data_IF_923473488606
#
_entry.id   IF_923473488606
#
_cell.length_a   1.000
_cell.length_b   1.000
_cell.length_c   1.000
_cell.angle_alpha   90.00
_cell.angle_beta   90.00
_cell.angle_gamma   90.00
#
_symmetry.space_group_name_H-M   'P 1'
#
loop_
_entity.id
_entity.type
_entity.pdbx_description
1 polymer ?
#
# COMPACT_ATOMS: atom_id res chain seq x y z
N UNK A 1 16.78 -29.15 19.51
CA UNK A 1 15.98 -28.59 17.89
C UNK A 1 14.71 -27.82 18.30
N UNK A 2 13.52 -29.33 18.73
CA UNK A 2 12.48 -28.47 18.38
C UNK A 2 11.79 -27.28 19.38
N UNK A 3 12.38 -27.45 20.79
CA UNK A 3 12.03 -26.46 21.09
C UNK A 3 13.11 -25.18 21.30
N UNK A 4 14.09 -25.23 20.04
CA UNK A 4 14.58 -24.11 19.65
C UNK A 4 14.29 -23.46 18.71
N UNK A 5 13.21 -23.77 17.93
CA UNK A 5 12.47 -23.62 16.68
C UNK A 5 11.19 -23.05 17.10
N UNK A 6 10.92 -23.16 18.08
CA UNK A 6 9.42 -23.00 18.73
C UNK A 6 8.92 -21.49 18.98
N UNK A 7 10.18 -20.81 19.41
CA UNK A 7 9.92 -19.33 19.25
C UNK A 7 10.14 -18.97 18.37
N UNK A 8 10.64 -18.95 17.61
CA UNK A 8 10.76 -18.83 15.45
C UNK A 8 9.41 -18.67 15.01
N UNK A 9 8.92 -19.89 15.35
CA UNK A 9 7.64 -20.37 14.81
C UNK A 9 6.21 -19.36 15.19
N UNK A 10 6.87 -19.10 16.89
CA UNK A 10 5.56 -18.49 17.62
C UNK A 10 5.25 -16.60 16.96
N UNK A 11 6.94 -16.43 17.14
CA UNK A 11 7.67 -14.84 16.70
C UNK A 11 6.94 -14.67 15.11
N UNK A 12 6.95 -15.71 14.42
CA UNK A 12 6.31 -15.42 13.22
C UNK A 12 4.99 -15.41 12.64
N UNK A 13 4.36 -16.13 13.56
CA UNK A 13 2.86 -16.44 13.44
C UNK A 13 2.25 -15.13 13.78
N UNK A 14 2.73 -14.49 15.00
CA UNK A 14 2.38 -13.46 15.93
C UNK A 14 2.57 -12.52 15.01
N UNK A 15 3.76 -12.37 14.20
CA UNK A 15 4.05 -11.18 13.37
C UNK A 15 3.22 -11.05 12.34
N UNK A 16 2.67 -12.47 11.63
CA UNK A 16 1.56 -12.49 10.47
C UNK A 16 0.14 -11.98 11.21
N UNK A 17 -0.11 -12.51 12.50
CA UNK A 17 -1.35 -12.10 12.67
C UNK A 17 -1.63 -10.80 13.02
N UNK A 18 -0.38 -10.01 13.78
CA UNK A 18 -0.43 -8.64 13.58
C UNK A 18 -0.57 -7.66 12.76
N UNK A 19 -0.05 -7.97 11.70
CA UNK A 19 0.03 -7.29 10.08
C UNK A 19 -1.53 -7.59 10.00
N UNK A 20 -2.03 -8.39 9.60
CA UNK A 20 -3.46 -9.03 9.07
C UNK A 20 -4.37 -7.63 10.04
N UNK A 21 -4.42 -8.54 11.25
CA UNK A 21 -5.22 -7.24 11.86
C UNK A 21 -4.97 -6.28 12.19
N UNK A 22 -3.66 -5.25 11.60
CA UNK A 22 -3.33 -4.07 11.91
C UNK A 22 -4.08 -3.62 10.53
N UNK A 23 -3.70 -4.50 9.25
CA UNK A 23 -4.33 -3.94 7.55
C UNK A 23 -6.10 -3.85 7.77
N UNK A 24 -6.77 -4.89 8.54
CA UNK A 24 -8.77 -4.75 8.77
C UNK A 24 -9.04 -3.68 9.39
N UNK A 25 -7.60 -3.38 10.59
CA UNK A 25 -8.04 -2.28 11.24
C UNK A 25 -7.82 -0.80 10.66
N UNK A 26 -6.71 -0.61 9.74
CA UNK A 26 -6.19 0.22 9.04
C UNK A 26 -7.88 0.19 7.67
N UNK A 27 -7.81 -0.57 7.02
CA UNK A 27 -9.28 -0.64 6.39
C UNK A 27 -10.18 0.12 7.17
N UNK A 28 -10.92 -0.32 8.12
CA UNK A 28 -11.79 -0.27 9.19
C UNK A 28 -11.61 1.76 9.31
N UNK A 29 -10.96 2.13 9.89
CA UNK A 29 -10.47 3.66 10.16
C UNK A 29 -10.02 4.70 9.01
N UNK A 30 -9.88 3.76 7.50
CA UNK A 30 -9.10 4.66 6.85
C UNK A 30 -10.49 5.75 6.14
N UNK A 31 -11.73 4.61 6.09
CA UNK A 31 -12.64 5.45 5.51
C UNK A 31 -13.51 7.01 6.54
N UNK A 32 -13.44 6.32 7.74
CA UNK A 32 -13.87 7.45 8.76
C UNK A 32 -12.59 8.56 8.77
N UNK A 33 -11.38 8.32 8.89
CA UNK A 33 -10.58 9.28 8.53
C UNK A 33 -10.50 10.41 7.39
N UNK A 34 -10.91 9.80 6.70
CA UNK A 34 -11.18 10.38 5.18
C UNK A 34 -12.32 11.09 5.01
N UNK A 35 -13.58 10.86 5.93
CA UNK A 35 -14.20 11.40 5.42
C UNK A 35 -14.23 12.76 6.59
N UNK A 36 -13.82 12.43 7.88
CA UNK A 36 -13.38 13.69 8.80
C UNK A 36 -12.53 14.98 8.69
N UNK A 37 -11.67 14.21 7.50
CA UNK A 37 -10.31 15.31 6.78
C UNK A 37 -10.91 15.77 5.64
N UNK A 38 -12.30 15.42 5.11
CA UNK A 38 -12.92 15.90 3.68
C UNK A 38 -12.41 15.41 2.74
N UNK A 39 -11.57 14.40 2.53
CA UNK A 39 -10.80 13.70 1.58
C UNK A 39 -11.21 12.65 1.11
N UNK A 40 -10.98 12.08 -0.03
CA UNK A 40 -11.36 10.68 -0.15
C UNK A 40 -10.29 9.33 0.40
N UNK A 41 -11.36 8.18 0.36
CA UNK A 41 -10.55 7.06 1.05
C UNK A 41 -9.86 6.84 0.29
N UNK A 42 -9.52 6.79 -1.02
CA UNK A 42 -8.46 6.54 -2.37
C UNK A 42 -7.25 7.49 -1.62
N UNK A 43 -7.45 8.70 -1.65
CA UNK A 43 -6.64 9.87 -1.59
C UNK A 43 -5.55 9.68 -0.53
N UNK A 44 -6.49 9.09 0.88
CA UNK A 44 -5.84 8.95 2.04
C UNK A 44 -5.39 7.72 2.30
N UNK A 45 -5.33 6.78 1.19
CA UNK A 45 -4.46 5.59 0.96
C UNK A 45 -3.57 5.47 -0.10
N UNK A 46 -3.59 6.62 -0.56
CA UNK A 46 -2.66 6.85 -1.48
C UNK A 46 -1.02 7.24 -0.82
N UNK A 47 -1.65 8.05 -0.09
CA UNK A 47 -0.57 8.98 1.03
C UNK A 47 -0.28 8.33 1.93
N UNK A 48 -1.17 7.49 2.84
CA UNK A 48 -0.72 6.72 4.04
C UNK A 48 0.07 5.54 3.94
N UNK A 49 -0.77 4.50 3.19
CA UNK A 49 -0.28 2.93 2.83
C UNK A 49 0.80 3.06 1.60
N UNK A 50 -0.02 4.16 1.04
CA UNK A 50 0.43 4.39 -0.23
C UNK A 50 2.57 4.39 -0.73
N UNK A 51 2.93 5.45 0.60
CA UNK A 51 3.92 5.90 0.87
C UNK A 51 4.58 4.90 1.49
N UNK A 52 5.31 3.95 1.35
CA UNK A 52 5.77 2.59 1.80
C UNK A 52 7.27 3.20 2.14
N UNK A 53 7.27 3.73 3.32
CA UNK A 53 8.51 4.03 4.31
C UNK A 53 9.45 2.51 4.75
N UNK A 54 8.78 1.62 4.43
CA UNK A 54 9.64 0.65 5.34
C UNK A 54 10.61 0.21 4.15
N UNK A 55 9.90 0.27 3.17
CA UNK A 55 11.06 -0.69 1.54
C UNK A 55 11.92 0.83 1.38
N UNK A 56 11.81 2.16 1.66
CA UNK A 56 12.73 2.86 1.41
C UNK A 56 13.68 2.86 2.13
N UNK A 57 13.39 2.71 3.48
CA UNK A 57 14.77 2.26 4.65
C UNK A 57 15.33 1.42 4.48
N UNK A 58 14.72 -0.02 3.76
CA UNK A 58 15.45 -0.64 3.30
C UNK A 58 16.57 -0.82 2.20
N UNK A 59 15.53 0.02 1.36
CA UNK A 59 16.87 0.56 -0.52
C UNK A 59 17.55 1.06 0.43
N UNK A 60 17.33 2.67 1.08
CA UNK A 60 18.41 3.38 1.41
C UNK A 60 19.58 2.46 2.72
N UNK A 61 19.19 1.50 3.29
CA UNK A 61 20.14 1.05 3.90
C UNK A 61 21.12 -0.54 3.39
N UNK A 62 20.59 -0.78 2.00
CA UNK A 62 21.23 -1.53 0.97
C UNK A 62 22.30 -0.45 -0.10
N UNK A 63 22.06 0.29 -0.12
CA UNK A 63 22.65 1.51 -0.69
C UNK A 63 23.85 2.03 -0.18
N UNK A 64 23.29 2.35 1.00
CA UNK A 64 24.58 2.56 2.35
C UNK A 64 25.67 1.50 2.56
N UNK A 65 25.27 -0.18 2.70
CA UNK A 65 25.72 -0.93 2.81
C UNK A 65 26.40 -1.47 1.41
N UNK A 66 26.42 -0.93 0.30
CA UNK A 66 27.18 -1.50 -1.00
C UNK A 66 26.35 -2.12 -1.65
N UNK A 67 25.49 -2.30 -1.62
CA UNK A 67 24.78 -3.57 -2.45
C UNK A 67 23.73 -2.89 -3.09
N UNK A 68 23.96 -2.60 -4.45
CA UNK A 68 23.25 -1.44 -5.05
C UNK A 68 22.19 -2.71 -6.01
N UNK A 69 22.20 -3.64 -5.99
CA UNK A 69 21.43 -4.48 -6.59
C UNK A 69 20.06 -4.74 -6.01
N UNK A 70 20.57 -4.98 -4.53
CA UNK A 70 19.28 -4.99 -3.12
C UNK A 70 18.36 -3.76 -3.50
N UNK A 71 19.26 -2.65 -3.33
CA UNK A 71 18.35 -1.58 -3.40
C UNK A 71 17.81 -1.19 -4.84
N UNK A 72 17.81 -1.87 -5.58
CA UNK A 72 17.29 -1.63 -7.27
C UNK A 72 15.74 -2.41 -6.76
N UNK A 73 16.41 -3.94 -6.36
CA UNK A 73 15.15 -4.77 -6.01
C UNK A 73 13.87 -4.01 -5.18
N UNK A 74 14.56 -3.42 -4.37
CA UNK A 74 12.80 -2.81 -3.45
C UNK A 74 12.54 -1.49 -4.70
N UNK A 75 13.59 -1.51 -5.66
CA UNK A 75 12.32 -0.42 -6.22
C UNK A 75 11.40 -1.06 -7.86
N UNK A 76 12.10 -1.99 -8.68
CA UNK A 76 11.49 -2.83 -9.08
C UNK A 76 10.65 -3.98 -8.70
N UNK A 77 11.49 -4.53 -7.66
CA UNK A 77 11.03 -5.85 -7.27
C UNK A 77 9.10 -5.90 -6.37
N UNK A 78 9.57 -4.62 -6.05
CA UNK A 78 8.40 -4.40 -5.44
C UNK A 78 7.40 -3.85 -6.07
N UNK A 79 7.71 -2.97 -6.79
CA UNK A 79 6.75 -2.53 -7.61
C UNK A 79 6.09 -3.77 -8.80
N UNK A 80 6.65 -4.33 -9.16
CA UNK A 80 6.18 -5.73 -9.42
C UNK A 80 5.38 -6.85 -8.63
N UNK A 81 5.82 -6.69 -7.61
CA UNK A 81 5.15 -7.03 -6.98
C UNK A 81 3.84 -6.71 -6.02
N UNK A 82 3.72 -5.66 -5.88
CA UNK A 82 2.37 -4.67 -5.75
C UNK A 82 1.35 -5.41 -6.93
N UNK A 83 1.83 -4.81 -8.70
CA UNK A 83 1.08 -4.82 -9.85
C UNK A 83 0.98 -6.04 -10.12
N UNK A 84 1.89 -6.72 -9.98
CA UNK A 84 1.78 -8.67 -10.69
C UNK A 84 1.31 -9.75 -9.36
N UNK A 85 1.68 -9.41 -8.50
CA UNK A 85 1.41 -10.97 -7.31
C UNK A 85 0.16 -9.98 -6.37
N UNK A 86 0.41 -9.10 -5.98
CA UNK A 86 -0.39 -8.35 -5.00
C UNK A 86 -2.04 -7.89 -5.82
N UNK A 87 -2.13 -6.97 -6.70
CA UNK A 87 -2.77 -7.26 -7.65
C UNK A 87 -3.97 -8.88 -8.18
N UNK A 88 -2.78 -9.37 -8.77
CA UNK A 88 -2.89 -10.96 -9.24
C UNK A 88 -3.81 -11.69 -8.45
N UNK A 89 -3.31 -11.80 -7.27
CA UNK A 89 -4.01 -12.48 -6.51
C UNK A 89 -5.41 -11.85 -5.91
N UNK A 90 -5.59 -10.99 -5.43
CA UNK A 90 -6.64 -10.01 -5.55
C UNK A 90 -7.61 -10.16 -6.82
N UNK A 91 -7.10 -10.70 -7.66
CA UNK A 91 -8.49 -10.64 -8.82
C UNK A 91 -8.66 -11.69 -9.12
N UNK A 92 -7.52 -13.08 -8.58
CA UNK A 92 -8.16 -14.19 -8.22
C UNK A 92 -8.67 -14.74 -7.34
N UNK A 93 -8.17 -14.35 -6.06
CA UNK A 93 -9.36 -14.59 -5.11
C UNK A 93 -10.38 -14.60 -4.70
N UNK A 94 -10.48 -12.94 -5.11
CA UNK A 94 -12.09 -11.95 -5.10
C UNK A 94 -11.81 -11.01 -6.55
N UNK A 95 -12.53 -11.24 -7.51
CA UNK A 95 -12.87 -10.37 -8.35
C UNK A 95 -13.55 -9.52 -7.83
N UNK A 96 -13.10 -7.98 -8.18
CA UNK A 96 -13.28 -6.56 -8.41
C UNK A 96 -14.06 -5.86 -9.14
N UNK A 97 -14.78 -4.83 -8.61
CA UNK A 97 -14.76 -3.75 -9.95
C UNK A 97 -14.34 -2.48 -8.79
N UNK A 98 -13.99 -1.37 -10.10
CA UNK A 98 -13.33 -0.45 -9.09
C UNK A 98 -13.36 0.89 -10.15
N UNK A 99 -14.11 2.01 -10.07
CA UNK A 99 -14.29 2.87 -11.04
C UNK A 99 -13.39 3.98 -10.78
N UNK A 100 -12.05 3.14 -11.14
CA UNK A 100 -10.56 4.51 -10.66
C UNK A 100 -10.91 5.57 -11.98
N UNK A 101 -10.76 6.72 -11.55
CA UNK A 101 -10.42 7.86 -12.20
C UNK A 101 -9.34 7.85 -13.32
N UNK A 102 -9.73 8.35 -14.37
CA UNK A 102 -9.15 8.14 -15.52
C UNK A 102 -7.36 8.92 -15.23
N UNK A 103 -7.64 10.14 -14.58
CA UNK A 103 -6.71 11.09 -14.47
C UNK A 103 -5.72 10.82 -13.39
N UNK A 104 -6.06 9.35 -12.28
CA UNK A 104 -5.45 8.72 -11.45
C UNK A 104 -4.48 7.74 -12.37
N UNK A 105 -5.23 7.21 -12.96
CA UNK A 105 -4.49 6.15 -13.95
C UNK A 105 -3.23 6.67 -14.91
N UNK A 106 -3.78 7.72 -15.42
CA UNK A 106 -2.75 8.34 -16.13
C UNK A 106 -1.52 8.88 -15.67
N UNK A 107 -1.65 9.54 -14.38
CA UNK A 107 -0.67 9.76 -13.32
C UNK A 107 0.28 8.82 -12.85
N UNK A 108 -0.59 7.44 -12.74
CA UNK A 108 0.59 6.48 -12.18
C UNK A 108 1.18 6.28 -13.93
N UNK A 109 0.44 6.29 -14.99
CA UNK A 109 1.21 5.97 -15.79
C UNK A 109 1.95 7.09 -16.64
N UNK A 110 2.60 7.86 -15.78
CA UNK A 110 3.69 8.64 -16.56
C UNK A 110 4.69 8.86 -15.59
N UNK A 111 4.05 8.47 -14.06
CA UNK A 111 5.32 8.65 -13.00
C UNK A 111 6.69 7.86 -13.42
N UNK A 112 6.61 6.54 -14.01
CA UNK A 112 7.77 5.80 -14.11
C UNK A 112 8.18 6.93 -15.50
N UNK A 113 7.77 8.07 -16.45
CA UNK A 113 8.66 8.51 -17.22
C UNK A 113 10.00 9.27 -17.13
N UNK A 114 9.69 9.89 -15.59
CA UNK A 114 10.66 10.33 -15.17
C UNK A 114 11.85 9.67 -14.68
N UNK A 115 11.63 8.42 -14.11
CA UNK A 115 12.70 7.86 -13.80
C UNK A 115 13.51 6.95 -15.39
N UNK A 116 12.45 6.66 -15.84
CA UNK A 116 12.86 5.87 -17.42
C UNK A 116 13.86 7.02 -18.21
N UNK A 117 13.50 8.02 -18.51
CA UNK A 117 14.39 9.32 -18.71
C UNK A 117 15.47 9.83 -17.95
N UNK A 118 15.70 9.60 -16.94
CA UNK A 118 16.77 9.98 -15.68
C UNK A 118 18.04 8.32 -16.21
N UNK A 119 17.31 7.92 -16.22
CA UNK A 119 17.73 6.23 -16.10
C UNK A 119 18.66 5.99 -17.54
N UNK A 120 18.38 6.84 -18.59
CA UNK A 120 18.64 6.43 -20.10
C UNK A 120 20.52 6.33 -20.08
N UNK A 121 21.32 6.70 -19.23
CA UNK A 121 22.34 7.25 -19.48
C UNK A 121 23.17 5.71 -18.95
N UNK A 122 22.19 4.68 -18.27
CA UNK A 122 22.69 3.70 -17.69
C UNK A 122 23.16 4.05 -16.17
N UNK A 123 22.45 4.82 -15.15
CA UNK A 123 22.75 5.89 -14.15
C UNK A 123 21.64 6.42 -13.53
N UNK A 124 21.52 5.79 -12.15
CA UNK A 124 21.02 7.16 -11.89
C UNK A 124 21.91 7.87 -10.53
N UNK A 125 22.15 8.84 -10.83
CA UNK A 125 22.61 9.85 -10.00
C UNK A 125 22.40 10.39 -9.07
N UNK A 126 22.77 11.20 -7.79
CA UNK A 126 22.31 12.09 -6.76
C UNK A 126 21.51 13.07 -7.20
N UNK A 127 21.77 13.83 -8.36
CA UNK A 127 21.06 14.77 -9.50
C UNK A 127 19.81 14.34 -9.46
N UNK A 128 19.76 13.41 -10.52
CA UNK A 128 18.73 12.80 -10.90
C UNK A 128 17.62 12.05 -9.84
N UNK A 129 18.40 10.99 -8.60
CA UNK A 129 17.37 10.99 -6.59
C UNK A 129 16.68 12.51 -6.47
N UNK A 130 17.27 13.09 -6.60
CA UNK A 130 16.81 14.71 -6.34
C UNK A 130 15.80 14.98 -7.04
N UNK A 131 15.70 15.17 -8.23
CA UNK A 131 14.86 15.86 -9.11
C UNK A 131 13.33 14.45 -9.25
N UNK A 132 14.18 13.16 -9.27
CA UNK A 132 12.85 12.42 -8.29
C UNK A 132 12.37 12.56 -7.31
N UNK A 133 12.56 12.35 -6.62
CA UNK A 133 12.11 12.87 -4.87
C UNK A 133 11.02 14.11 -5.12
N UNK A 134 11.80 15.54 -5.33
CA UNK A 134 11.04 16.12 -5.74
C UNK A 134 10.13 16.15 -6.46
N UNK A 135 10.00 15.62 -7.27
CA UNK A 135 8.71 14.86 -8.49
C UNK A 135 7.83 14.28 -7.91
N UNK A 136 7.42 13.70 -6.17
CA UNK A 136 6.81 12.90 -6.04
C UNK A 136 6.40 14.17 -5.07
N UNK A 137 6.21 15.03 -4.90
CA UNK A 137 4.94 15.85 -3.93
C UNK A 137 4.12 16.51 -4.93
N UNK A 138 4.56 17.27 -6.25
CA UNK A 138 3.71 17.59 -7.37
C UNK A 138 2.79 16.35 -8.02
N UNK A 139 3.44 14.86 -7.96
CA UNK A 139 2.74 13.85 -8.19
C UNK A 139 1.61 13.78 -6.84
N UNK A 140 1.56 14.38 -5.77
CA UNK A 140 0.87 13.68 -4.87
C UNK A 140 -0.33 14.87 -4.75
N UNK A 141 0.07 16.02 -5.09
CA UNK A 141 -0.11 17.44 -5.03
C UNK A 141 -1.40 17.17 -6.26
N UNK A 142 -0.98 16.77 -7.13
CA UNK A 142 -1.81 16.88 -8.77
C UNK A 142 -3.29 15.27 -8.38
N UNK A 143 -3.03 13.90 -7.43
CA UNK A 143 -3.72 13.65 -6.92
C UNK A 143 -5.00 14.17 -5.76
N UNK A 144 -4.36 14.69 -5.14
CA UNK A 144 -5.28 15.78 -4.48
C UNK A 144 -5.59 16.73 -4.57
N UNK A 145 -5.23 17.62 -6.26
CA UNK A 145 -5.91 18.63 -6.71
C UNK A 145 -6.79 18.12 -7.61
N UNK A 146 -6.85 17.44 -8.45
CA UNK A 146 -7.97 16.23 -8.71
C UNK A 146 -9.27 16.04 -8.08
N UNK A 147 -8.89 15.33 -6.93
CA UNK A 147 -10.19 14.55 -5.56
C UNK A 147 -10.48 16.01 -5.37
N UNK A 148 -10.00 16.73 -4.81
CA UNK A 148 -10.71 18.54 -5.09
C UNK A 148 -11.50 18.84 -5.20
N UNK A 149 -11.44 18.91 -6.90
CA UNK A 149 -12.10 19.42 -8.17
C UNK A 149 -13.30 18.90 -8.04
N UNK A 150 -13.35 17.61 -7.98
CA UNK A 150 -14.47 16.51 -7.62
C UNK A 150 -15.69 16.99 -6.61
N UNK A 151 -16.16 17.72 -6.25
CA UNK A 151 -17.72 17.92 -5.62
C UNK A 151 -17.68 16.26 -4.17
N UNK A 152 -17.03 16.60 -3.18
CA UNK A 152 -17.16 16.16 -2.37
C UNK A 152 -18.84 15.44 -2.19
N UNK A 153 -19.41 14.45 -2.60
CA UNK A 153 -20.64 13.97 -2.73
C UNK A 153 -20.92 12.87 -3.23
N UNK A 154 -20.38 12.08 -4.33
CA UNK A 154 -20.15 10.93 -4.54
C UNK A 154 -19.39 9.73 -3.44
N UNK A 155 -18.40 10.21 -3.43
CA UNK A 155 -17.76 9.00 -2.14
C UNK A 155 -18.18 9.36 -1.24
N UNK A 156 -18.26 10.37 -0.16
CA UNK A 156 -19.65 10.65 1.31
C UNK A 156 -20.43 9.89 1.35
N UNK A 157 -21.19 9.48 0.05
CA UNK A 157 -22.61 8.74 -0.17
C UNK A 157 -22.22 7.46 0.07
N UNK A 158 -21.71 6.76 -0.90
CA UNK A 158 -20.65 5.18 -0.69
C UNK A 158 -20.36 5.07 0.56
N UNK A 159 -19.30 5.67 0.94
CA UNK A 159 -18.60 5.54 2.66
C UNK A 159 -19.32 5.31 3.34
N UNK A 160 -20.19 6.59 3.43
CA UNK A 160 -20.96 6.97 4.79
C UNK A 160 -22.26 5.62 4.42
N UNK A 161 -22.93 5.51 3.27
CA UNK A 161 -24.13 4.53 3.81
C UNK A 161 -23.34 3.27 4.05
N UNK A 162 -22.46 2.74 3.40
CA UNK A 162 -21.45 1.42 4.19
C UNK A 162 -21.16 1.76 5.56
N UNK A 163 -20.85 2.75 6.55
CA UNK A 163 -20.30 3.32 8.00
C UNK A 163 -21.73 3.38 8.60
N UNK A 164 -23.15 3.91 7.58
CA UNK A 164 -24.35 3.70 8.44
C UNK A 164 -24.77 2.23 8.92
N UNK A 165 -24.46 1.42 7.79
CA UNK A 165 -24.85 0.15 7.46
C UNK A 165 -24.04 -0.92 9.03
N UNK A 166 -23.20 -0.77 9.10
CA UNK A 166 -22.18 -1.23 9.67
C UNK A 166 -22.57 -0.86 11.13
N UNK A 167 -22.86 0.61 11.42
CA UNK A 167 -23.62 1.01 12.31
C UNK A 167 -25.02 1.16 12.81
N UNK A 168 -25.41 0.31 12.08
CA UNK A 168 -27.11 -0.23 12.35
C UNK A 168 -27.34 -1.31 12.86
N UNK A 169 -25.81 -2.10 13.22
CA UNK A 169 -25.49 -3.14 13.99
C UNK A 169 -25.75 -3.18 15.38
N UNK A 170 -24.98 -2.39 16.07
CA UNK A 170 -24.51 -1.73 17.05
C UNK A 170 -26.28 -1.15 17.85
N UNK A 171 -26.70 -0.41 17.18
CA UNK A 171 -27.60 0.76 17.82
C UNK A 171 -28.98 -0.23 17.60
N UNK A 172 -29.26 -1.37 17.43
CA UNK A 172 -30.30 -1.36 17.10
C UNK A 172 -31.48 -1.64 18.83
N UNK A 173 -30.73 -1.73 19.98
CA UNK A 173 -31.51 -1.63 21.41
C UNK A 173 -31.02 -0.52 22.19
N UNK A 174 -31.96 0.50 21.96
CA UNK A 174 -32.39 1.68 22.81
C UNK A 174 -33.43 2.06 22.97
N UNK A 175 -34.12 1.60 23.60
CA UNK A 175 -36.05 2.09 23.32
C UNK A 175 -36.61 3.36 23.21
N UNK A 176 -37.34 2.95 22.67
CA UNK A 176 -38.48 4.29 22.62
C UNK A 176 -38.91 4.59 23.72
N UNK A 177 -39.40 6.16 24.39
CA UNK A 177 -39.84 6.67 25.18
C UNK A 177 -39.32 8.02 26.17
N UNK A 178 -39.45 9.06 25.80
CA UNK A 178 -39.61 9.89 26.67
C UNK A 178 -39.93 11.66 26.15
N UNK A 179 -40.86 12.24 27.15
CA UNK A 179 -41.55 13.26 26.44
C UNK A 179 -41.00 14.87 26.87
N UNK A 180 -41.84 15.55 25.75
CA UNK A 180 -41.51 16.92 25.29
C UNK A 180 -41.01 17.74 27.00
N UNK A 181 -40.50 18.47 27.15
CA UNK A 181 -40.66 20.08 27.45
C UNK A 181 -39.19 21.15 28.05
N UNK A 182 -39.50 22.54 27.70
CA UNK A 182 -38.58 23.01 27.70
C UNK A 182 -37.19 23.08 27.89
N UNK A 183 -36.03 23.93 27.59
CA UNK A 183 -35.37 24.92 27.71
C UNK A 183 -34.37 26.06 26.61
N UNK A 184 -34.73 27.24 26.47
CA UNK A 184 -33.49 27.31 25.31
C UNK A 184 -32.81 28.38 25.69
N UNK A 185 -31.50 27.87 27.25
CA UNK A 185 -30.57 28.62 27.38
C UNK A 185 -29.72 27.61 27.24
N UNK A 186 -29.90 26.27 26.49
CA UNK A 186 -28.72 25.11 26.56
C UNK A 186 -28.23 25.18 25.23
N UNK A 187 -28.51 25.70 24.53
CA UNK A 187 -28.22 25.55 23.05
C UNK A 187 -26.59 26.79 22.79
N UNK A 188 -26.05 27.41 23.20
CA UNK A 188 -24.59 27.46 23.95
C UNK A 188 -23.47 26.43 24.48
N UNK A 189 -23.72 25.92 25.99
CA UNK A 189 -23.30 24.44 26.17
C UNK A 189 -23.22 23.39 25.41
N UNK A 190 -24.15 23.12 24.67
CA UNK A 190 -24.43 21.68 23.89
C UNK A 190 -23.86 22.33 22.49
N UNK A 191 -23.23 23.31 21.99
CA UNK A 191 -22.46 23.27 20.89
C UNK A 191 -21.39 23.30 21.03
N UNK A 192 -20.42 23.78 22.36
CA UNK A 192 -19.29 24.07 22.39
C UNK A 192 -18.85 22.15 22.78
N UNK A 193 -19.75 21.05 23.51
CA UNK A 193 -19.65 20.04 23.69
C UNK A 193 -19.96 19.20 22.64
N UNK A 194 -20.94 19.72 21.45
CA UNK A 194 -20.58 19.22 19.97
C UNK A 194 -19.47 19.16 19.15
N UNK A 195 -18.91 20.44 19.33
CA UNK A 195 -17.50 20.88 17.98
C UNK A 195 -17.12 20.18 19.24
N UNK A 196 -16.17 20.25 20.47
CA UNK A 196 -15.09 19.33 21.09
C UNK A 196 -15.63 17.47 20.91
N UNK A 197 -16.19 17.18 20.90
CA UNK A 197 -16.54 15.78 20.70
C UNK A 197 -15.96 15.57 19.08
N UNK A 198 -17.17 16.01 17.87
CA UNK A 198 -16.37 15.94 16.67
C UNK A 198 -14.87 16.05 16.18
N UNK A 199 -14.56 16.61 16.93
CA UNK A 199 -12.33 17.34 16.70
C UNK A 199 -11.72 16.07 17.71
N UNK A 200 -12.48 15.53 18.82
CA UNK A 200 -12.20 14.33 19.51
C UNK A 200 -11.99 13.61 18.48
N UNK A 201 -13.11 13.11 18.21
CA UNK A 201 -13.54 11.52 17.25
C UNK A 201 -12.82 11.59 15.84
N UNK A 202 -12.09 12.86 15.36
CA UNK A 202 -11.55 13.05 13.90
C UNK A 202 -10.10 12.60 14.41
N UNK A 203 -9.34 13.17 15.81
CA UNK A 203 -8.15 13.16 15.73
C UNK A 203 -8.11 11.09 16.38
N UNK A 204 -9.05 10.81 17.04
CA UNK A 204 -8.84 8.94 17.29
C UNK A 204 -8.50 8.50 16.06
N UNK A 205 -9.79 8.92 15.12
CA UNK A 205 -9.44 7.88 13.44
C UNK A 205 -8.31 7.85 12.89
N UNK A 206 -7.82 9.30 13.09
CA UNK A 206 -6.58 9.71 12.10
C UNK A 206 -4.96 8.83 13.31
N UNK A 207 -5.47 8.75 14.70
CA UNK A 207 -4.53 8.43 15.76
C UNK A 207 -5.01 6.99 15.42
N UNK A 208 -5.91 6.19 14.82
CA UNK A 208 -6.09 4.67 15.02
C UNK A 208 -5.39 3.84 13.26
N UNK A 209 -5.80 4.85 12.42
CA UNK A 209 -4.75 4.47 11.37
C UNK A 209 -3.34 4.60 11.27
N UNK A 210 -2.91 5.43 12.16
CA UNK A 210 -1.42 5.72 11.96
C UNK A 210 -0.77 4.62 13.18
N UNK A 211 -2.07 4.08 14.23
CA UNK A 211 -1.14 3.48 15.35
C UNK A 211 -1.48 1.90 14.40
N UNK A 212 -2.60 1.49 13.29
CA UNK A 212 -2.37 0.68 12.34
C UNK A 212 -1.05 0.18 11.58
N UNK A 213 -0.34 1.37 10.32
CA UNK A 213 0.21 1.95 9.73
C UNK A 213 1.57 1.04 11.31
N UNK A 214 1.83 1.79 12.54
CA UNK A 214 3.00 1.22 12.98
C UNK A 214 2.64 -0.50 13.43
N UNK A 215 1.60 -0.58 13.72
CA UNK A 215 1.35 -2.49 13.90
C UNK A 215 1.44 -2.95 12.61
N UNK A 216 1.64 -3.01 11.22
CA UNK A 216 1.77 -3.39 10.30
C UNK A 216 3.28 -3.53 10.02
N UNK A 217 3.49 -2.13 10.18
CA UNK A 217 5.33 -2.48 9.80
C UNK A 217 6.15 -3.17 11.31
N UNK A 218 5.17 -3.17 12.57
CA UNK A 218 5.63 -4.23 13.44
C UNK A 218 5.61 -5.86 13.47
N UNK A 219 4.59 -5.84 12.96
CA UNK A 219 4.23 -7.24 12.70
C UNK A 219 5.13 -7.95 11.49
N UNK A 220 5.35 -6.60 10.24
CA UNK A 220 6.28 -7.33 9.07
C UNK A 220 7.30 -7.45 9.83
N UNK A 221 7.93 -7.15 10.37
CA UNK A 221 9.32 -6.78 11.11
C UNK A 221 9.36 -8.18 11.95
N UNK A 222 8.52 -8.47 12.78
CA UNK A 222 8.52 -9.72 13.25
C UNK A 222 8.23 -11.18 12.84
N UNK A 223 7.34 -10.73 11.55
CA UNK A 223 7.24 -12.05 10.36
C UNK A 223 8.91 -12.20 10.10
N UNK A 224 9.51 -11.30 9.29
CA UNK A 224 10.92 -11.39 8.70
C UNK A 224 11.77 -12.13 10.05
N UNK A 225 11.72 -11.44 11.14
CA UNK A 225 12.60 -12.17 12.06
C UNK A 225 12.75 -13.76 12.61
N UNK A 226 11.01 -13.72 12.36
CA UNK A 226 10.85 -15.31 12.83
C UNK A 226 10.96 -15.98 11.46
N UNK A 227 10.93 -15.52 9.99
CA UNK A 227 11.08 -16.61 9.13
C UNK A 227 12.06 -16.99 8.84
N UNK A 228 13.68 -15.58 9.32
CA UNK A 228 14.97 -15.75 8.96
C UNK A 228 15.51 -16.77 9.68
N UNK A 229 15.00 -16.97 11.32
CA UNK A 229 15.58 -17.52 12.20
C UNK A 229 14.84 -19.28 12.17
N UNK A 230 13.75 -19.52 11.55
CA UNK A 230 12.77 -20.69 11.08
C UNK A 230 14.15 -21.24 10.06
N UNK A 231 14.09 -20.58 8.78
CA UNK A 231 15.21 -20.68 7.87
C UNK A 231 16.70 -21.32 8.36
N UNK A 232 17.02 -20.21 8.91
CA UNK A 232 18.48 -20.80 9.70
C UNK A 232 18.26 -22.37 10.41
N UNK A 233 17.27 -22.23 10.80
CA UNK A 233 17.65 -23.48 11.76
C UNK A 233 17.35 -24.63 10.99
N UNK A 234 17.09 -24.70 9.72
CA UNK A 234 16.67 -25.25 8.60
C UNK A 234 17.89 -25.87 7.71
N UNK A 235 19.04 -24.92 7.65
CA UNK A 235 20.14 -24.42 6.99
C UNK A 235 19.82 -24.14 5.48
N UNK A 236 18.62 -23.00 5.48
CA UNK A 236 18.04 -22.37 4.32
C UNK A 236 18.24 -21.26 3.73
N UNK A 237 18.53 -20.47 4.94
CA UNK A 237 19.26 -19.07 4.44
C UNK A 237 20.12 -18.61 3.38
N UNK A 238 20.96 -19.71 3.19
CA UNK A 238 22.07 -19.88 2.20
C UNK A 238 21.86 -20.37 0.60
N UNK A 239 20.09 -20.99 0.25
CA UNK A 239 19.67 -21.19 -0.67
C UNK A 239 18.91 -20.01 -1.48
N UNK A 240 18.93 -20.33 -2.68
CA UNK A 240 17.75 -19.80 -3.63
C UNK A 240 16.55 -19.83 -3.13
N UNK A 241 15.80 -20.65 -2.28
CA UNK A 241 14.63 -21.02 -1.68
C UNK A 241 14.21 -20.51 -0.60
N UNK A 242 15.53 -20.01 0.57
CA UNK A 242 15.39 -18.94 1.52
C UNK A 242 15.32 -17.65 1.02
N UNK A 243 15.67 -16.95 0.10
CA UNK A 243 15.81 -15.77 0.14
C UNK A 243 14.16 -15.76 -0.98
N UNK A 244 13.97 -16.52 -1.34
CA UNK A 244 12.78 -16.54 -2.23
C UNK A 244 11.11 -16.18 -1.45
N UNK A 245 11.55 -17.16 -0.41
CA UNK A 245 10.51 -17.46 0.91
C UNK A 245 10.18 -15.89 1.83
N UNK A 246 11.92 -15.75 1.80
CA UNK A 246 11.98 -14.02 3.08
C UNK A 246 11.71 -12.42 1.89
N UNK A 247 11.85 -13.00 0.61
CA UNK A 247 11.17 -11.65 -0.34
C UNK A 247 9.56 -11.96 -0.55
N UNK A 248 9.21 -12.82 -0.36
CA UNK A 248 7.71 -12.95 0.15
C UNK A 248 7.19 -12.50 1.34
N UNK A 249 8.06 -12.92 2.27
CA UNK A 249 7.12 -12.73 3.68
C UNK A 249 7.48 -10.98 3.84
N UNK A 250 8.67 -10.76 3.24
CA UNK A 250 8.84 -8.86 3.35
C UNK A 250 7.82 -8.29 2.17
N UNK A 251 7.25 -8.79 1.16
CA UNK A 251 6.07 -7.98 0.67
C UNK A 251 4.81 -8.81 1.25
N UNK A 252 4.57 -9.24 2.43
CA UNK A 252 3.23 -9.56 2.81
C UNK A 252 2.78 -8.63 3.28
N UNK A 253 3.22 -7.49 3.77
CA UNK A 253 2.17 -6.39 3.95
C UNK A 253 1.46 -5.48 2.48
N UNK A 254 2.20 -5.28 1.50
CA UNK A 254 1.25 -4.67 0.48
C UNK A 254 0.72 -5.77 -0.18
N UNK A 255 0.92 -6.78 -0.29
CA UNK A 255 0.03 -7.79 -0.83
C UNK A 255 -1.31 -8.30 0.22
N UNK A 256 -1.36 -8.21 1.72
CA UNK A 256 -2.82 -7.67 2.27
C UNK A 256 -2.81 -6.52 2.30
N UNK A 257 -2.57 -5.11 2.44
CA UNK A 257 -2.93 -3.88 2.06
C UNK A 257 -3.54 -3.60 0.39
N UNK A 258 -3.22 -4.64 -0.46
CA UNK A 258 -4.18 -4.95 -1.39
C UNK A 258 -5.41 -6.22 -1.52
N UNK A 259 -5.14 -6.83 -0.76
CA UNK A 259 -5.97 -8.16 -1.15
C UNK A 259 -7.25 -8.02 0.00
N UNK A 260 -7.10 -7.69 0.96
CA UNK A 260 -7.90 -7.49 2.58
C UNK A 260 -8.91 -6.22 2.23
N UNK A 261 -8.82 -5.03 1.71
CA UNK A 261 -9.75 -4.20 1.20
C UNK A 261 -10.42 -4.80 0.47
N UNK A 262 -10.43 -5.52 -0.71
CA UNK A 262 -10.77 -5.99 -1.77
C UNK A 262 -11.87 -7.12 -1.32
N UNK A 263 -11.54 -8.52 -0.22
CA UNK A 263 -12.14 -9.21 0.45
C UNK A 263 -13.18 -8.30 1.37
N UNK A 264 -13.45 -7.56 2.25
CA UNK A 264 -14.34 -6.44 2.77
C UNK A 264 -14.75 -5.57 1.74
N UNK A 265 -14.90 -5.53 0.58
CA UNK A 265 -15.99 -4.45 0.09
C UNK A 265 -15.83 -3.24 -0.70
N UNK A 266 -14.60 -3.51 -0.16
CA UNK A 266 -13.92 -1.55 -0.21
C UNK A 266 -12.74 -1.71 -0.87
N UNK A 267 -12.37 -1.80 -2.44
CA UNK A 267 -11.63 -1.91 -3.56
C UNK A 267 -11.21 -1.02 -3.69
N UNK A 268 -11.41 0.22 -3.65
CA UNK A 268 -10.66 1.53 -3.29
C UNK A 268 -9.44 1.64 -2.75
N UNK A 269 -9.65 1.36 -1.36
CA UNK A 269 -8.62 1.36 -0.91
C UNK A 269 -7.45 0.38 -1.45
N UNK A 270 -7.74 -0.86 -1.66
CA UNK A 270 -6.48 -1.53 -2.25
C UNK A 270 -5.28 -1.11 -3.56
N UNK A 271 -7.02 -0.33 -4.15
CA UNK A 271 -6.29 0.35 -5.22
C UNK A 271 -5.32 1.63 -5.48
N UNK A 272 -6.36 2.41 -4.06
CA UNK A 272 -4.81 3.58 -3.71
C UNK A 272 -3.77 2.84 -3.13
N UNK A 273 -3.36 1.82 -2.99
CA UNK A 273 -2.44 1.24 -2.21
C UNK A 273 -1.19 0.89 -2.92
N UNK A 274 -1.95 0.29 -4.32
CA UNK A 274 -1.16 0.11 -5.62
C UNK A 274 -1.03 1.47 -6.39
N UNK A 275 -1.98 1.89 -6.50
CA UNK A 275 -1.18 3.37 -7.42
C UNK A 275 -0.27 4.32 -6.12
N UNK A 276 -0.82 4.48 -5.31
CA UNK A 276 0.41 5.09 -4.41
C UNK A 276 1.77 4.57 -4.32
N UNK A 277 1.63 2.99 -4.23
CA UNK A 277 3.07 2.16 -3.75
C UNK A 277 3.69 2.80 -5.08
N UNK A 278 3.08 2.17 -6.57
CA UNK A 278 3.86 2.64 -7.51
C UNK A 278 4.53 3.68 -7.78
N UNK A 279 3.55 4.88 -7.56
CA UNK A 279 4.23 6.50 -7.58
C UNK A 279 5.14 6.58 -6.61
N UNK A 280 5.41 6.04 -5.68
CA UNK A 280 6.24 5.91 -4.76
C UNK A 280 7.65 5.61 -4.72
N UNK A 281 7.70 4.11 -5.56
CA UNK A 281 8.82 3.45 -5.78
C UNK A 281 9.51 3.86 -6.40
N UNK A 282 8.62 4.33 -7.91
CA UNK A 282 9.52 4.81 -9.03
C UNK A 282 9.99 6.01 -8.88
N UNK A 283 9.59 7.18 -7.84
CA UNK A 283 9.81 8.10 -7.54
C UNK A 283 10.47 8.87 -6.39
N UNK A 284 9.91 8.40 -5.02
CA UNK A 284 10.64 9.04 -3.81
C UNK A 284 11.44 7.84 -3.25
N UNK A 285 10.76 7.01 -3.50
CA UNK A 285 11.77 5.26 -3.20
C UNK A 285 13.33 5.60 -4.13
N UNK A 286 13.43 5.25 -5.20
CA UNK A 286 14.24 5.48 -6.35
C UNK A 286 15.27 6.80 -6.19
N UNK A 287 14.35 8.02 -5.63
CA UNK A 287 15.32 8.72 -5.46
C UNK A 287 15.90 9.30 -3.87
N UNK A 288 15.65 8.60 -3.34
CA UNK A 288 15.90 8.46 -1.85
C UNK A 288 17.21 7.57 -1.76
N UNK A 289 16.95 6.73 -2.91
CA UNK A 289 18.37 5.16 -2.54
C UNK A 289 19.04 6.43 -3.38
N UNK A 290 19.28 6.54 -4.67
CA UNK A 290 20.14 7.81 -5.18
C UNK A 290 20.93 8.76 -4.86
N UNK A 291 19.92 9.24 -3.65
CA UNK A 291 21.17 10.49 -3.03
C UNK A 291 22.22 9.98 -2.14
N UNK A 292 21.72 8.96 -1.32
CA UNK A 292 22.65 8.17 -0.76
C UNK A 292 23.96 7.45 -1.81
N UNK A 293 23.49 6.62 -2.81
CA UNK A 293 24.37 6.39 -3.55
C UNK A 293 23.93 6.10 -5.22
N UNK A 294 25.18 6.59 -6.28
CA UNK A 294 24.66 6.32 -7.43
C UNK A 294 24.36 5.23 -7.93
N UNK A 295 23.37 4.88 -8.43
CA UNK A 295 22.88 3.17 -9.09
C UNK A 295 23.82 3.21 -10.03
N UNK A 296 24.07 2.26 -10.83
CA UNK A 296 24.76 2.05 -12.12
C UNK A 296 23.82 1.15 -12.38
N UNK A 297 22.89 1.28 -13.44
CA UNK A 297 21.68 0.27 -13.99
C UNK A 297 22.46 -0.70 -14.80
N UNK A 298 22.80 -1.62 -14.56
CA UNK A 298 23.06 -2.95 -15.26
C UNK A 298 22.41 -3.38 -16.61
N UNK A 299 22.20 -3.86 -17.27
CA UNK A 299 21.72 -4.12 -18.64
C UNK A 299 20.81 -5.31 -18.37
N UNK A 300 20.80 -6.12 -16.80
CA UNK A 300 19.54 -6.62 -16.67
C UNK A 300 18.04 -5.73 -15.74
N UNK A 301 18.41 -4.68 -15.83
CA UNK A 301 17.51 -3.68 -15.38
C UNK A 301 16.41 -3.44 -16.79
N UNK A 302 17.72 -3.02 -17.76
CA UNK A 302 16.67 -2.51 -19.36
C UNK A 302 16.29 -3.63 -19.58
N UNK A 303 16.50 -4.88 -19.86
CA UNK A 303 16.29 -6.11 -20.44
C UNK A 303 15.21 -6.98 -19.69
N UNK A 304 15.36 -6.74 -18.54
CA UNK A 304 14.34 -7.40 -17.67
C UNK A 304 13.38 -6.58 -16.33
N UNK A 305 13.90 -5.69 -15.55
CA UNK A 305 13.28 -5.02 -14.67
C UNK A 305 12.16 -4.05 -15.52
N UNK A 306 12.56 -3.51 -16.32
CA UNK A 306 11.71 -2.26 -17.20
C UNK A 306 10.62 -2.72 -18.08
N UNK A 307 11.04 -4.11 -18.85
CA UNK A 307 9.72 -4.52 -19.64
C UNK A 307 8.96 -4.69 -19.11
N UNK A 308 9.42 -5.84 -18.18
CA UNK A 308 8.42 -6.79 -16.75
C UNK A 308 7.21 -5.68 -15.99
N UNK A 309 7.90 -4.60 -15.73
CA UNK A 309 7.38 -3.54 -15.09
C UNK A 309 6.44 -2.66 -15.77
N UNK A 310 6.87 -2.36 -16.94
CA UNK A 310 5.86 -1.77 -17.76
C UNK A 310 4.89 -2.44 -18.27
N UNK A 311 4.85 -3.53 -18.69
CA UNK A 311 4.43 -4.42 -19.29
C UNK A 311 3.14 -4.83 -18.05
N UNK A 312 3.40 -5.28 -16.81
CA UNK A 312 2.57 -5.29 -15.54
C UNK A 312 1.88 -3.99 -15.51
N UNK A 313 2.26 -3.37 -15.24
CA UNK A 313 1.78 -1.49 -15.07
C UNK A 313 0.80 -1.41 -15.98
N UNK A 314 1.14 -1.42 -17.36
CA UNK A 314 0.14 -1.58 -18.79
C UNK A 314 -1.07 -2.51 -18.49
N UNK A 315 -1.25 -3.49 -18.14
CA UNK A 315 -2.11 -4.90 -17.48
C UNK A 315 -2.81 -4.03 -16.84
N UNK A 316 -2.23 -3.42 -15.35
CA UNK A 316 -3.23 -2.86 -13.83
C UNK A 316 -4.03 -1.70 -14.76
N UNK A 317 -3.26 -1.08 -15.60
CA UNK A 317 -3.99 0.25 -15.60
C UNK A 317 -4.85 0.27 -16.42
N UNK A 318 -5.09 -1.17 -17.98
CA UNK A 318 -5.71 -1.77 -18.85
C UNK A 318 -7.34 -2.36 -18.27
N UNK A 319 -6.62 -2.81 -16.88
CA UNK A 319 -7.82 -3.52 -16.37
C UNK A 319 -8.65 -2.43 -15.40
N UNK A 320 -7.98 -1.84 -14.65
CA UNK A 320 -8.44 -0.83 -14.19
C UNK A 320 -9.25 0.55 -14.84
N UNK A 321 -9.00 0.72 -16.10
CA UNK A 321 -9.47 1.64 -17.17
C UNK A 321 -11.02 0.94 -17.35
N UNK A 322 -11.26 -0.44 -17.50
CA UNK A 322 -12.19 -0.95 -17.88
C UNK A 322 -13.22 -1.29 -16.72
N UNK A 323 -12.65 -0.91 -15.90
CA UNK A 323 -13.17 -0.83 -14.03
C UNK A 323 -13.85 -1.80 -13.47
N UNK A 324 -12.75 -3.19 -14.25
CA UNK A 324 -13.22 -4.60 -13.25
C UNK A 324 -11.43 -5.38 -13.37
N UNK A 325 -11.78 -6.23 -12.02
CA UNK A 325 -10.22 -6.85 -11.82
C UNK A 325 -10.99 -8.22 -12.20
N UNK A 326 -10.63 -9.21 -13.29
CA UNK A 326 -11.54 -10.63 -13.12
C UNK A 326 -10.65 -11.53 -12.67
N UNK A 327 -10.84 -12.87 -12.99
CA UNK A 327 -9.98 -13.96 -12.63
C UNK A 327 -8.93 -14.31 -13.58
N UNK A 328 -9.26 -14.71 -14.64
CA UNK A 328 -8.51 -14.08 -15.69
C UNK A 328 -7.77 -12.85 -16.24
N UNK A 329 -7.66 -12.08 -15.89
CA UNK A 329 -6.84 -10.64 -15.18
C UNK A 329 -5.87 -10.69 -14.35
N UNK A 330 -6.09 -11.20 -13.11
CA UNK A 330 -5.81 -11.70 -11.68
C UNK A 330 -4.52 -12.90 -12.21
N UNK A 331 -4.81 -13.83 -12.89
CA UNK A 331 -4.04 -15.19 -13.42
C UNK A 331 -2.93 -14.63 -14.48
N UNK A 332 -3.63 -13.83 -15.67
CA UNK A 332 -2.71 -13.44 -16.68
C UNK A 332 -1.45 -12.48 -15.34
N UNK A 333 -1.90 -11.66 -14.38
CA UNK A 333 -0.66 -10.65 -13.59
C UNK A 333 -0.09 -11.64 -12.96
N UNK A 334 -0.17 -12.78 -12.12
CA UNK A 334 0.52 -13.77 -11.62
C UNK A 334 1.62 -14.30 -12.61
N UNK A 335 0.98 -14.44 -13.61
CA UNK A 335 1.80 -15.28 -14.71
C UNK A 335 3.00 -14.54 -15.45
N UNK A 336 3.06 -13.23 -15.59
CA UNK A 336 3.67 -12.13 -15.50
C UNK A 336 4.55 -12.01 -14.27
N UNK A 337 3.92 -11.93 -12.91
CA UNK A 337 5.04 -12.23 -12.29
C UNK A 337 6.28 -13.12 -11.76
N UNK A 338 5.18 -15.02 -12.18
CA UNK A 338 6.16 -15.85 -12.28
C UNK A 338 7.00 -15.80 -13.30
N UNK A 339 6.99 -15.08 -14.42
CA UNK A 339 7.74 -14.57 -15.75
C UNK A 339 8.61 -13.71 -15.48
N UNK A 340 8.45 -12.98 -14.80
CA UNK A 340 9.68 -11.77 -14.12
C UNK A 340 10.55 -12.61 -12.78
N UNK A 341 10.01 -13.95 -12.54
CA UNK A 341 10.90 -14.37 -12.08
C UNK A 341 11.62 -15.65 -12.46
N UNK A 342 10.99 -16.21 -13.06
CA UNK A 342 11.84 -17.34 -14.38
C UNK A 342 13.09 -16.45 -14.63
N UNK A 343 12.64 -15.17 -15.57
CA UNK A 343 13.39 -14.34 -16.22
C UNK A 343 14.58 -14.08 -14.99
N UNK A 344 14.94 -13.67 -13.47
CA UNK A 344 15.73 -13.26 -12.86
C UNK A 344 16.55 -14.58 -12.49
N UNK A 345 16.22 -15.73 -12.11
CA UNK A 345 16.57 -16.66 -11.60
C UNK A 345 16.66 -18.18 -12.40
N UNK A 346 16.13 -18.05 -13.09
CA UNK A 346 16.54 -19.72 -14.37
C UNK A 346 17.65 -19.04 -14.95
N UNK A 347 18.43 -19.81 -15.39
CA UNK A 347 19.98 -19.33 -16.32
C UNK A 347 19.76 -19.27 -17.48
#
# INVERSE_FOLDING_TARGET
MVVSTLIPVVVFLVGIALVVWSVEEFVEHVAEAAVNLGVSTFLLTVVLAGTDLENAVLGIAAAAGDLPDVALGTVFGEALFVLGAAVGLAGVAVPFEESTPREYLALTALSPALLALLSLDGRLSRLDGALLLVAFAPLLWAVYRLESSRSTRFLEAEDAEEIEADGRGADADVDADADADANTDATADATDDADDADDERELLEVGLVLLAIVGMTAGSQLAVMGARDILAAFDLVGLAFGATVMSFIASLEELLLTVEPVREGRPAVGIGNVVGSTLFFVTANAGAIALVRTLDLSAAVFAVHWPFFLGALALVLAFLFRGRVGRAEGAVLLAVYAGYWAANYLP
#
